data_IF_309075155921
#
_entry.id   IF_309075155921
#
_cell.length_a   1.000
_cell.length_b   1.000
_cell.length_c   1.000
_cell.angle_alpha   90.00
_cell.angle_beta   90.00
_cell.angle_gamma   90.00
#
_symmetry.space_group_name_H-M   'P 1'
#
loop_
_entity.id
_entity.type
_entity.pdbx_description
1 polymer ?
#
# COMPACT_ATOMS: atom_id res chain seq x y z
N UNK A 1 1.60 -12.24 -19.73
CA UNK A 1 2.57 -11.97 -18.65
C UNK A 1 3.03 -10.38 -19.40
N UNK A 2 3.41 -9.76 -17.99
CA UNK A 2 4.09 -8.28 -17.88
C UNK A 2 5.65 -8.03 -17.55
N UNK A 3 6.58 -8.19 -18.86
CA UNK A 3 7.88 -7.80 -19.18
C UNK A 3 8.42 -6.31 -19.16
N UNK A 4 7.24 -5.49 -19.84
CA UNK A 4 7.21 -4.33 -19.45
C UNK A 4 6.49 -3.59 -19.09
N UNK A 5 6.68 -2.08 -18.95
CA UNK A 5 5.51 -0.70 -18.51
C UNK A 5 4.19 -0.86 -18.83
N UNK A 6 3.39 -1.18 -17.78
CA UNK A 6 1.81 -0.23 -18.36
C UNK A 6 1.85 0.71 -17.38
N UNK A 7 1.69 2.13 -17.91
CA UNK A 7 1.37 3.41 -17.35
C UNK A 7 0.49 4.02 -17.70
N UNK A 8 -0.20 4.57 -16.24
CA UNK A 8 -1.51 5.54 -16.73
C UNK A 8 -1.17 6.71 -15.48
N UNK A 9 0.30 7.39 -15.43
CA UNK A 9 0.79 7.94 -14.32
C UNK A 9 0.15 9.27 -14.39
N UNK A 10 -0.09 10.28 -13.68
CA UNK A 10 -0.36 11.48 -13.24
C UNK A 10 1.03 12.91 -13.90
N UNK A 11 0.03 13.55 -14.42
CA UNK A 11 1.31 14.64 -14.75
C UNK A 11 2.49 15.69 -13.96
N UNK A 12 3.39 15.38 -14.26
CA UNK A 12 4.46 16.52 -12.91
C UNK A 12 3.83 18.10 -13.51
N UNK A 13 3.73 18.61 -12.85
CA UNK A 13 3.73 20.16 -12.61
C UNK A 13 4.80 20.52 -11.98
N UNK A 14 6.02 21.12 -13.02
CA UNK A 14 7.14 21.84 -12.65
C UNK A 14 6.95 23.56 -12.83
N UNK A 15 5.80 24.52 -12.63
CA UNK A 15 5.50 25.85 -13.16
C UNK A 15 5.81 26.40 -12.26
N UNK A 16 5.63 27.59 -11.80
CA UNK A 16 5.95 28.44 -10.46
C UNK A 16 4.98 29.05 -9.95
N UNK A 17 3.32 28.93 -10.45
CA UNK A 17 2.79 29.22 -10.04
C UNK A 17 1.79 28.72 -8.70
N UNK A 18 2.17 29.53 -7.96
CA UNK A 18 1.36 29.27 -6.37
C UNK A 18 0.13 28.71 -6.35
N UNK A 19 -0.38 27.42 -5.74
CA UNK A 19 -1.89 26.65 -5.74
C UNK A 19 -2.34 25.88 -7.08
N UNK A 20 -1.22 25.98 -7.54
CA UNK A 20 -0.98 24.53 -8.75
C UNK A 20 -1.09 23.47 -8.35
N UNK A 21 -1.83 22.51 -8.61
CA UNK A 21 -1.69 21.21 -8.18
C UNK A 21 -1.25 20.40 -9.64
N UNK A 22 -0.82 18.78 -9.29
CA UNK A 22 -0.79 17.89 -10.35
C UNK A 22 -1.24 17.04 -10.52
N UNK A 23 -0.94 16.43 -11.58
CA UNK A 23 -1.98 15.12 -12.01
C UNK A 23 -1.75 13.72 -10.81
N UNK A 24 -3.05 13.73 -10.78
CA UNK A 24 -3.56 12.09 -10.09
C UNK A 24 -3.33 11.03 -11.21
N UNK A 25 -2.72 9.74 -10.54
CA UNK A 25 -3.10 8.98 -11.34
C UNK A 25 -4.37 8.07 -11.99
N UNK A 26 -4.08 7.58 -13.13
CA UNK A 26 -5.06 7.03 -13.89
C UNK A 26 -5.57 5.79 -13.05
N UNK A 27 -6.01 4.83 -14.23
CA UNK A 27 -6.49 3.40 -13.99
C UNK A 27 -6.08 2.71 -14.81
N UNK A 28 -5.19 1.08 -14.38
CA UNK A 28 -5.37 0.05 -15.10
C UNK A 28 -6.01 -1.13 -14.57
N UNK A 29 -6.65 -1.75 -15.87
CA UNK A 29 -7.55 -3.03 -15.58
C UNK A 29 -7.10 -4.09 -16.81
N UNK A 30 -6.62 -4.74 -15.54
CA UNK A 30 -5.96 -6.17 -16.29
C UNK A 30 -6.79 -7.23 -16.07
N UNK A 31 -7.33 -7.86 -17.17
CA UNK A 31 -7.90 -9.21 -17.31
C UNK A 31 -7.33 -10.54 -17.94
N UNK A 32 -7.47 -11.63 -16.97
CA UNK A 32 -6.70 -12.60 -17.96
C UNK A 32 -6.86 -14.03 -17.13
N UNK A 33 -7.02 -15.21 -18.19
CA UNK A 33 -6.51 -16.45 -17.59
C UNK A 33 -5.41 -16.44 -16.55
N UNK A 34 -4.46 -16.63 -16.69
CA UNK A 34 -3.03 -16.52 -16.13
C UNK A 34 -2.23 -15.27 -16.41
N UNK A 35 -2.18 -15.11 -14.99
CA UNK A 35 -1.23 -13.50 -14.44
C UNK A 35 0.22 -14.07 -14.13
N UNK A 36 1.12 -13.18 -14.70
CA UNK A 36 2.23 -13.52 -14.57
C UNK A 36 3.30 -12.23 -15.24
N UNK A 37 4.61 -12.46 -15.40
CA UNK A 37 6.10 -11.17 -15.41
C UNK A 37 7.06 -11.30 -14.71
N UNK A 38 8.07 -10.89 -15.35
CA UNK A 38 9.42 -10.53 -14.80
C UNK A 38 9.33 -9.29 -13.53
N UNK A 39 9.79 -9.56 -12.90
CA UNK A 39 10.83 -8.00 -11.67
C UNK A 39 10.96 -6.82 -12.97
N UNK A 40 10.70 -7.08 -13.95
CA UNK A 40 11.24 -5.77 -15.25
C UNK A 40 9.68 -5.47 -15.11
N UNK A 41 8.39 -6.28 -14.94
CA UNK A 41 7.19 -6.25 -14.98
C UNK A 41 6.51 -4.95 -14.26
N UNK A 42 6.36 -3.90 -14.62
CA UNK A 42 5.61 -2.88 -13.42
C UNK A 42 3.83 -2.46 -14.19
N UNK A 43 3.16 -2.39 -13.26
CA UNK A 43 2.18 -1.47 -13.51
C UNK A 43 2.01 -0.09 -12.66
N UNK A 44 2.24 0.61 -13.60
CA UNK A 44 2.23 2.40 -12.50
C UNK A 44 1.23 3.27 -12.94
N UNK A 45 0.51 3.46 -12.08
CA UNK A 45 -0.66 4.33 -11.70
C UNK A 45 -0.32 5.64 -11.03
N UNK A 46 0.73 6.13 -10.50
CA UNK A 46 1.60 6.91 -10.00
C UNK A 46 0.79 8.28 -9.68
N UNK A 47 1.07 9.36 -8.94
CA UNK A 47 0.54 10.61 -8.61
C UNK A 47 1.52 11.28 -9.57
N UNK A 48 1.57 12.74 -10.12
CA UNK A 48 2.29 13.39 -10.62
C UNK A 48 3.04 14.06 -9.61
N UNK A 49 3.68 14.20 -9.92
CA UNK A 49 4.58 15.24 -8.67
C UNK A 49 4.45 16.92 -8.95
N UNK A 50 4.60 17.39 -7.73
CA UNK A 50 4.74 18.80 -7.85
C UNK A 50 6.33 19.25 -7.55
N UNK A 51 6.55 19.78 -8.44
CA UNK A 51 8.30 20.53 -8.32
C UNK A 51 8.31 21.74 -8.53
N UNK A 52 7.07 22.01 -8.44
CA UNK A 52 6.81 23.70 -8.50
C UNK A 52 6.63 24.72 -7.23
N UNK A 53 6.00 25.47 -7.15
CA UNK A 53 5.73 26.20 -6.35
C UNK A 53 4.44 25.60 -5.11
N UNK A 54 3.69 26.41 -4.11
CA UNK A 54 3.19 25.56 -3.07
C UNK A 54 1.69 24.89 -3.66
N UNK A 55 1.92 24.04 -3.81
CA UNK A 55 0.66 23.00 -4.33
C UNK A 55 0.66 21.71 -3.96
N UNK A 56 -0.06 20.85 -4.10
CA UNK A 56 0.00 19.43 -3.98
C UNK A 56 -0.15 18.90 -5.42
N UNK A 57 0.88 17.78 -4.50
CA UNK A 57 0.63 16.21 -5.43
C UNK A 57 -0.60 15.55 -5.87
N UNK A 58 -0.26 15.05 -7.13
CA UNK A 58 -1.55 13.95 -7.19
C UNK A 58 -1.69 12.74 -6.57
N UNK A 59 -2.66 12.65 -6.15
CA UNK A 59 -3.14 11.09 -5.72
C UNK A 59 -2.66 9.83 -6.52
N UNK A 60 -2.38 8.65 -6.01
CA UNK A 60 -2.25 7.44 -6.43
C UNK A 60 -3.72 7.43 -7.46
N UNK A 61 -3.23 6.06 -8.27
CA UNK A 61 -4.79 5.95 -8.93
C UNK A 61 -5.12 4.63 -8.74
N UNK A 62 -5.59 3.83 -9.55
CA UNK A 62 -6.16 2.41 -9.17
C UNK A 62 -6.07 1.41 -9.98
N UNK A 63 -4.99 0.23 -9.94
CA UNK A 63 -5.06 -1.16 -10.11
C UNK A 63 -6.06 -2.23 -10.04
N UNK A 64 -6.24 -2.49 -11.05
CA UNK A 64 -7.35 -3.83 -10.84
C UNK A 64 -6.38 -5.41 -11.69
N UNK A 65 -6.35 -5.86 -11.16
CA UNK A 65 -5.93 -7.46 -12.01
C UNK A 65 -6.66 -8.67 -11.66
N UNK A 66 -7.28 -8.94 -12.20
CA UNK A 66 -8.39 -9.89 -12.34
C UNK A 66 -7.84 -11.30 -13.12
N UNK A 67 -7.61 -12.25 -12.18
CA UNK A 67 -7.29 -13.36 -12.78
C UNK A 67 -7.61 -14.70 -12.20
N UNK A 68 -7.52 -15.89 -12.89
CA UNK A 68 -8.14 -17.14 -12.25
C UNK A 68 -6.58 -17.87 -11.77
N UNK A 69 -5.44 -17.42 -12.57
CA UNK A 69 -4.13 -18.42 -11.69
C UNK A 69 -3.05 -17.54 -11.92
N UNK A 70 -2.04 -17.57 -11.15
CA UNK A 70 -1.20 -17.36 -11.14
C UNK A 70 0.20 -17.52 -11.77
N UNK A 71 1.14 -17.39 -12.45
CA UNK A 71 2.17 -17.92 -13.13
C UNK A 71 3.41 -18.28 -12.23
N UNK A 72 4.02 -19.19 -12.18
CA UNK A 72 5.05 -19.76 -11.32
C UNK A 72 5.86 -18.08 -11.48
N UNK A 73 6.60 -18.21 -10.15
CA UNK A 73 7.84 -17.15 -10.08
C UNK A 73 7.35 -15.88 -10.37
N UNK A 74 6.27 -15.48 -10.98
CA UNK A 74 5.60 -14.03 -10.87
C UNK A 74 5.70 -12.78 -10.21
N UNK A 75 6.68 -12.04 -10.52
CA UNK A 75 7.55 -10.89 -9.51
C UNK A 75 6.98 -9.55 -10.41
N UNK A 76 6.10 -9.54 -11.12
CA UNK A 76 5.31 -8.80 -11.36
C UNK A 76 5.37 -7.02 -10.34
N UNK A 77 5.31 -6.07 -10.43
CA UNK A 77 5.97 -4.33 -9.55
C UNK A 77 4.70 -3.66 -9.93
N UNK A 78 4.15 -3.17 -8.92
CA UNK A 78 2.98 -2.29 -8.90
C UNK A 78 3.30 -0.89 -8.35
N UNK A 79 3.43 0.12 -8.51
CA UNK A 79 3.17 1.26 -8.42
C UNK A 79 1.86 2.37 -7.88
N UNK A 80 1.26 2.29 -7.04
CA UNK A 80 0.53 3.66 -6.68
C UNK A 80 0.83 4.59 -5.87
N UNK A 81 2.01 4.89 -5.80
CA UNK A 81 2.24 5.82 -5.04
C UNK A 81 1.66 7.29 -5.55
N UNK A 82 1.66 8.53 -4.10
CA UNK A 82 1.30 9.09 -4.60
C UNK A 82 2.59 10.10 -5.14
N UNK A 83 2.32 11.17 -6.00
CA UNK A 83 3.30 12.29 -6.02
C UNK A 83 4.06 12.91 -5.21
N UNK A 84 5.07 13.31 -4.84
CA UNK A 84 5.53 13.97 -4.00
C UNK A 84 5.65 15.61 -4.12
N UNK A 85 5.49 16.80 -3.26
CA UNK A 85 5.21 18.32 -3.25
C UNK A 85 5.67 19.03 -2.60
N UNK A 86 5.33 19.88 -2.01
CA UNK A 86 5.76 21.44 -1.33
C UNK A 86 4.88 20.71 0.23
N UNK A 87 3.69 20.34 0.20
CA UNK A 87 2.74 19.56 1.49
C UNK A 87 3.40 18.39 1.69
N UNK A 88 4.08 18.13 2.90
CA UNK A 88 4.50 16.99 3.32
C UNK A 88 3.62 15.97 4.18
N UNK A 89 2.96 16.70 4.62
CA UNK A 89 1.89 16.86 6.22
C UNK A 89 1.11 16.03 5.91
N UNK A 90 1.00 14.81 6.97
CA UNK A 90 0.26 13.82 6.66
C UNK A 90 -1.62 14.09 6.17
N UNK A 91 -2.03 15.44 6.81
CA UNK A 91 -3.24 15.75 6.13
C UNK A 91 -3.36 16.89 4.84
N UNK A 92 -2.10 17.03 4.31
CA UNK A 92 -2.37 17.22 3.04
C UNK A 92 -1.44 17.05 2.16
N UNK A 93 -1.03 15.71 2.48
CA UNK A 93 -0.25 14.53 1.35
C UNK A 93 -1.34 14.10 1.03
N UNK A 94 -1.03 14.09 -0.21
CA UNK A 94 -1.59 13.35 -1.28
C UNK A 94 -1.65 11.48 -1.14
N UNK A 95 -3.26 10.85 -0.87
CA UNK A 95 -3.03 9.85 -0.94
C UNK A 95 -2.16 9.01 -1.70
N UNK A 96 -1.83 7.39 -1.64
CA UNK A 96 -1.41 6.50 -2.36
C UNK A 96 -3.11 5.45 -2.69
N UNK A 97 -2.65 5.55 -4.04
CA UNK A 97 -3.75 4.68 -4.53
C UNK A 97 -4.00 3.36 -4.26
N UNK A 98 -5.32 2.51 -4.92
CA UNK A 98 -5.30 0.78 -4.80
C UNK A 98 -4.92 0.06 -5.70
N UNK A 99 -4.16 -1.17 -5.27
CA UNK A 99 -4.27 -1.87 -6.02
C UNK A 99 -5.20 -3.43 -5.66
N UNK A 100 -6.15 -3.52 -6.52
CA UNK A 100 -7.00 -4.81 -6.08
C UNK A 100 -6.99 -5.82 -6.91
N UNK A 101 -6.62 -7.40 -6.43
CA UNK A 101 -6.36 -8.86 -7.22
C UNK A 101 -6.88 -9.51 -6.67
N UNK A 102 -6.97 -10.78 -7.78
CA UNK A 102 -8.17 -11.66 -7.73
C UNK A 102 -7.82 -12.48 -6.14
N UNK A 103 -6.91 -12.69 -5.67
CA UNK A 103 -6.01 -13.01 -4.93
C UNK A 103 -5.04 -12.37 -3.91
N UNK A 104 -4.79 -12.75 -2.73
CA UNK A 104 -3.80 -12.22 -1.98
C UNK A 104 -2.18 -13.18 -2.14
N UNK A 105 -2.40 -13.79 -3.55
CA UNK A 105 -1.14 -14.89 -3.87
C UNK A 105 0.25 -14.19 -4.13
N UNK A 106 0.31 -12.79 -4.32
CA UNK A 106 1.48 -12.06 -4.65
C UNK A 106 1.55 -11.44 -3.30
N UNK A 107 1.25 -11.64 -2.24
CA UNK A 107 1.79 -11.61 -1.00
C UNK A 107 2.53 -12.34 -0.31
N UNK A 108 3.68 -12.51 -0.66
CA UNK A 108 4.59 -13.97 -0.20
C UNK A 108 4.64 -13.98 1.39
N UNK A 109 4.33 -15.23 1.73
CA UNK A 109 4.68 -15.38 3.65
C UNK A 109 5.65 -14.83 3.87
N UNK A 110 5.98 -13.57 4.66
CA UNK A 110 7.10 -13.68 5.28
C UNK A 110 7.78 -11.89 4.67
N UNK A 111 7.39 -11.48 3.65
CA UNK A 111 8.60 -10.70 2.95
C UNK A 111 8.20 -9.61 2.10
N UNK A 112 7.63 -8.24 2.33
CA UNK A 112 7.20 -7.29 1.28
C UNK A 112 8.17 -6.53 1.46
N UNK A 113 8.74 -6.74 -0.57
CA UNK A 113 10.23 -5.71 -0.72
C UNK A 113 10.20 -5.55 -1.95
N UNK A 114 11.29 -5.86 -2.09
CA UNK A 114 11.83 -5.52 -3.49
C UNK A 114 11.23 -4.40 -4.61
N UNK A 115 10.77 -3.40 -3.89
CA UNK A 115 10.14 -2.22 -4.59
C UNK A 115 8.72 -2.63 -5.67
N UNK A 116 8.29 -4.15 -4.87
CA UNK A 116 7.17 -4.89 -5.62
C UNK A 116 5.97 -4.03 -5.75
N UNK A 117 5.88 -2.80 -4.26
CA UNK A 117 4.60 -2.72 -3.69
C UNK A 117 4.98 -1.23 -3.48
N UNK A 118 4.47 -0.82 -4.20
CA UNK A 118 4.98 1.24 -4.19
C UNK A 118 3.69 1.86 -3.91
N UNK A 119 3.67 2.12 -2.59
CA UNK A 119 2.16 2.85 -2.41
C UNK A 119 0.88 2.58 -2.28
N UNK A 120 0.68 1.16 -2.07
CA UNK A 120 -1.03 0.45 -2.57
C UNK A 120 -1.56 0.04 -1.17
N UNK A 121 -2.60 0.61 -1.19
CA UNK A 121 -3.58 0.45 -0.56
C UNK A 121 -4.13 -0.78 -1.05
N UNK A 122 -4.25 -2.15 -0.63
CA UNK A 122 -4.38 -3.23 -1.12
C UNK A 122 -5.52 -3.73 -0.89
N UNK A 123 -5.98 -4.47 -1.55
CA UNK A 123 -7.61 -5.56 -1.45
C UNK A 123 -7.70 -6.66 -2.35
N UNK A 124 -7.96 -7.41 -1.74
CA UNK A 124 -8.46 -9.05 -2.15
C UNK A 124 -9.54 -9.50 -2.09
N UNK A 125 -10.77 -10.40 -2.61
CA UNK A 125 -11.66 -10.80 -2.06
C UNK A 125 -11.86 -11.46 -0.89
N UNK A 126 -12.22 -11.36 0.19
CA UNK A 126 -12.17 -12.25 1.57
C UNK A 126 -10.66 -12.46 2.06
N UNK A 127 -10.04 -11.47 2.22
CA UNK A 127 -8.53 -10.76 2.39
C UNK A 127 -8.88 -9.87 3.49
N UNK A 128 -9.37 -10.11 5.02
CA UNK A 128 -9.83 -9.42 5.78
C UNK A 128 -8.88 -9.81 6.80
N UNK A 129 -7.94 -10.94 7.14
CA UNK A 129 -7.04 -11.11 8.24
C UNK A 129 -5.46 -12.17 7.55
N UNK A 130 -5.05 -11.76 7.67
CA UNK A 130 -3.33 -12.35 7.57
C UNK A 130 -2.63 -12.88 8.54
N UNK A 131 -2.41 -14.43 8.80
CA UNK A 131 -1.94 -14.94 9.93
C UNK A 131 -0.21 -15.25 9.18
N UNK A 132 1.14 -14.86 9.75
CA UNK A 132 1.93 -15.50 9.35
C UNK A 132 3.46 -15.66 10.17
N UNK A 133 4.42 -16.63 10.02
CA UNK A 133 5.24 -17.19 10.80
C UNK A 133 6.07 -15.34 11.31
N UNK A 134 7.00 -14.79 10.46
CA UNK A 134 7.41 -13.21 10.94
C UNK A 134 7.09 -12.37 9.72
N UNK A 135 7.16 -11.56 9.67
CA UNK A 135 7.09 -10.25 8.98
C UNK A 135 7.84 -9.32 8.39
N UNK A 136 8.68 -9.19 7.72
CA UNK A 136 10.03 -8.50 7.11
C UNK A 136 9.09 -7.70 5.95
N UNK A 137 9.20 -5.98 6.19
CA UNK A 137 8.30 -5.16 5.00
C UNK A 137 9.63 -3.98 4.90
N UNK A 138 10.26 -4.13 3.78
CA UNK A 138 11.54 -3.32 3.12
C UNK A 138 11.74 -2.87 1.73
N UNK A 139 12.25 -1.63 1.21
CA UNK A 139 11.51 -1.51 -0.15
C UNK A 139 10.61 -1.62 -0.07
N UNK A 140 9.37 -1.28 0.28
CA UNK A 140 7.95 -1.79 -0.30
C UNK A 140 7.03 -0.55 0.82
N UNK A 141 6.11 -0.46 0.25
CA UNK A 141 4.88 0.19 0.67
C UNK A 141 3.54 -0.15 0.62
N UNK A 142 2.88 -0.63 1.53
CA UNK A 142 1.60 -1.64 1.41
C UNK A 142 0.64 -1.22 2.64
N UNK A 143 -0.40 -0.93 2.37
CA UNK A 143 -1.47 -0.07 3.42
C UNK A 143 -2.52 -1.85 3.13
N UNK A 144 -2.95 -2.87 4.05
CA UNK A 144 -3.68 -3.85 4.51
C UNK A 144 -5.15 -3.47 4.54
N UNK A 145 -5.69 -2.95 3.10
CA UNK A 145 -6.84 -1.84 3.65
C UNK A 145 -7.83 -2.49 3.41
N UNK A 146 -8.45 -3.45 4.00
CA UNK A 146 -9.55 -3.99 3.94
C UNK A 146 -10.36 -3.07 5.87
N UNK A 147 -11.46 -2.75 5.76
CA UNK A 147 -11.89 -2.48 6.80
C UNK A 147 -12.02 -3.11 8.23
N UNK A 148 -11.20 -2.88 9.21
CA UNK A 148 -10.97 -3.78 10.55
C UNK A 148 -10.21 -4.88 10.46
N UNK A 149 -9.07 -4.52 9.34
CA UNK A 149 -8.31 -5.94 8.91
C UNK A 149 -7.55 -6.17 10.18
N UNK A 150 -7.12 -7.73 10.45
CA UNK A 150 -6.74 -8.30 11.64
C UNK A 150 -5.18 -8.86 10.62
N UNK A 151 -4.23 -8.41 11.53
CA UNK A 151 -2.94 -9.18 11.63
C UNK A 151 -2.32 -9.80 12.34
N UNK A 152 -1.80 -11.32 12.03
CA UNK A 152 -1.47 -11.68 13.44
C UNK A 152 0.14 -12.34 12.53
N UNK A 153 0.97 -11.97 13.24
CA UNK A 153 2.70 -12.84 12.84
C UNK A 153 3.06 -12.95 14.34
N UNK A 154 3.24 -14.46 14.35
CA UNK A 154 3.83 -15.17 15.37
C UNK A 154 4.57 -15.30 15.65
N UNK A 155 6.16 -14.42 15.27
CA UNK A 155 6.90 -14.21 15.52
C UNK A 155 7.54 -12.83 15.41
N UNK A 156 8.62 -12.44 14.56
CA UNK A 156 8.79 -11.24 14.67
C UNK A 156 8.37 -9.97 13.52
N UNK A 157 8.20 -9.01 13.85
CA UNK A 157 7.61 -8.14 12.72
C UNK A 157 8.59 -6.95 12.28
N UNK A 158 9.27 -6.37 11.28
CA UNK A 158 10.04 -5.61 11.32
C UNK A 158 9.50 -4.99 9.90
N UNK A 159 9.47 -3.80 10.34
CA UNK A 159 9.41 -2.42 9.38
C UNK A 159 11.13 -1.80 9.54
N UNK A 160 11.59 -1.77 8.17
CA UNK A 160 12.90 -1.73 7.82
C UNK A 160 12.86 -0.43 6.68
N UNK A 161 14.25 -0.48 6.25
CA UNK A 161 14.50 0.84 5.34
C UNK A 161 13.69 0.49 4.02
N UNK A 162 13.00 1.74 3.82
CA UNK A 162 12.28 2.53 2.87
C UNK A 162 10.82 1.66 2.80
N UNK A 163 10.64 0.45 3.48
CA UNK A 163 9.42 -0.01 4.05
C UNK A 163 8.18 0.94 4.94
N UNK A 164 7.21 0.61 4.24
CA UNK A 164 5.94 1.17 5.12
C UNK A 164 4.98 -0.28 4.96
N UNK A 165 4.45 -0.01 6.58
CA UNK A 165 3.04 -1.19 6.54
C UNK A 165 2.36 -0.27 7.19
N UNK A 166 0.79 -0.66 6.31
CA UNK A 166 -0.42 -0.08 6.91
C UNK A 166 -1.57 -0.75 7.01
N UNK A 167 -2.31 -0.61 8.13
CA UNK A 167 -3.28 -2.08 8.96
C UNK A 167 -4.44 -0.95 9.12
N UNK A 168 -5.41 -1.67 8.68
CA UNK A 168 -7.02 -0.75 8.30
C UNK A 168 -6.96 0.51 7.31
N UNK A 169 -7.76 0.28 6.75
CA UNK A 169 -8.54 1.16 6.01
C UNK A 169 -8.58 2.74 6.40
N UNK A 170 -8.05 3.40 5.64
CA UNK A 170 -7.80 4.74 5.23
C UNK A 170 -9.46 5.66 5.94
N UNK A 171 -9.58 6.16 6.91
CA UNK A 171 -11.03 6.46 7.51
C UNK A 171 -11.95 5.71 7.42
N UNK A 172 -11.29 4.41 7.16
CA UNK A 172 -12.16 3.06 7.93
C UNK A 172 -13.32 3.43 9.11
N UNK A 173 -14.51 2.65 9.45
CA UNK A 173 -15.37 2.50 10.24
C UNK A 173 -14.75 1.43 11.45
N UNK A 174 -14.38 0.34 11.27
CA UNK A 174 -14.25 -0.81 11.79
C UNK A 174 -12.56 -0.55 12.67
N UNK A 175 -12.48 -1.69 13.64
CA UNK A 175 -11.83 -1.20 14.76
C UNK A 175 -10.21 -2.53 14.21
N UNK A 176 -9.01 -2.16 13.62
CA UNK A 176 -8.08 -3.07 13.01
C UNK A 176 -7.19 -3.64 14.18
N UNK A 177 -6.79 -4.85 14.00
CA UNK A 177 -6.21 -5.35 14.77
C UNK A 177 -4.35 -5.87 14.48
N UNK A 178 -3.16 -5.77 15.51
CA UNK A 178 -1.68 -5.62 14.52
C UNK A 178 -1.74 -6.72 16.11
N UNK A 179 -1.42 -7.77 15.40
CA UNK A 179 -0.95 -8.88 17.00
C UNK A 179 0.15 -9.78 16.58
N UNK A 180 1.63 -9.09 17.08
CA UNK A 180 2.74 -9.78 17.06
C UNK A 180 3.40 -10.16 18.19
N UNK A 181 3.27 -11.84 18.26
CA UNK A 181 3.57 -12.88 19.41
C UNK A 181 5.43 -12.61 19.89
N UNK A 182 6.11 -11.92 18.93
CA UNK A 182 7.50 -11.80 19.01
C UNK A 182 7.85 -10.17 18.90
N UNK A 183 9.20 -9.89 18.67
CA UNK A 183 9.47 -8.54 18.98
C UNK A 183 8.37 -7.56 17.24
N UNK A 184 8.19 -6.34 17.85
CA UNK A 184 7.88 -5.00 16.72
C UNK A 184 9.26 -4.07 16.79
N UNK A 185 9.95 -4.29 15.37
CA UNK A 185 10.60 -3.34 15.14
C UNK A 185 10.26 -2.44 13.76
N UNK A 186 10.07 -1.53 14.37
CA UNK A 186 10.36 -0.10 13.26
C UNK A 186 11.38 0.88 13.60
N UNK A 187 11.94 0.49 12.52
CA UNK A 187 13.48 0.88 12.68
C UNK A 187 14.44 1.43 10.63
N UNK A 188 15.42 2.27 10.71
CA UNK A 188 16.03 2.64 9.19
C UNK A 188 14.99 3.30 8.68
N UNK A 189 14.40 4.34 9.23
CA UNK A 189 13.49 5.26 8.38
C UNK A 189 12.20 4.69 8.08
N UNK A 190 11.56 3.18 8.04
CA UNK A 190 10.60 2.23 8.05
C UNK A 190 9.15 3.09 9.26
N UNK A 191 8.32 2.45 8.32
CA UNK A 191 6.91 3.24 8.87
C UNK A 191 5.80 2.40 9.09
N UNK A 192 4.86 2.41 10.43
CA UNK A 192 3.88 1.92 10.64
C UNK A 192 2.91 2.40 10.63
N UNK A 193 1.99 2.30 10.31
CA UNK A 193 0.69 2.79 10.56
C UNK A 193 -0.48 1.61 10.87
N UNK A 194 -1.37 2.02 11.78
CA UNK A 194 -2.49 1.84 12.13
C UNK A 194 -3.73 2.43 12.38
N UNK A 195 -4.92 2.30 11.24
CA UNK A 195 -5.85 3.40 10.85
C UNK A 195 -6.76 2.82 12.32
N UNK A 196 -7.36 3.61 12.72
CA UNK A 196 -8.14 3.47 13.86
C UNK A 196 -9.53 4.07 13.49
N UNK A 197 -10.53 3.10 13.89
CA UNK A 197 -12.07 2.95 13.26
C UNK A 197 -12.66 4.25 14.17
N UNK A 198 -13.92 4.25 14.19
CA UNK A 198 -14.93 4.98 15.04
C UNK A 198 -15.04 4.74 16.04
N UNK A 199 -15.09 5.30 17.25
CA UNK A 199 -15.13 4.92 18.85
C UNK A 199 -16.36 6.00 19.43
N UNK A 200 -16.80 6.86 18.71
CA UNK A 200 -18.34 7.34 19.28
C UNK A 200 -19.22 6.21 18.89
N UNK A 201 -19.60 5.12 18.48
CA UNK A 201 -20.42 4.51 18.95
C UNK A 201 -19.29 3.33 19.83
N UNK A 202 -21.13 3.14 20.67
CA UNK A 202 -20.54 2.28 22.16
C UNK A 202 -19.84 0.61 21.91
N UNK A 203 -19.40 0.53 20.81
CA UNK A 203 -19.63 -1.31 20.43
C UNK A 203 -17.31 -1.42 21.26
N UNK A 204 -16.50 -0.49 20.89
CA UNK A 204 -15.41 -0.82 21.17
C UNK A 204 -14.72 0.56 22.00
N UNK A 205 -13.85 0.53 22.98
CA UNK A 205 -13.05 1.31 23.81
C UNK A 205 -11.78 2.11 22.92
N UNK A 206 -11.09 1.47 22.13
CA UNK A 206 -10.04 2.05 20.76
C UNK A 206 -10.53 1.49 19.52
N UNK A 207 -9.66 2.84 18.94
CA UNK A 207 -10.28 3.07 17.86
C UNK A 207 -9.31 1.23 16.64
N UNK A 208 -8.50 1.17 17.38
CA UNK A 208 -7.25 -0.05 16.94
C UNK A 208 -6.32 -0.69 17.59
N UNK A 209 -6.06 -1.96 17.67
CA UNK A 209 -5.24 -2.78 18.86
C UNK A 209 -3.99 -2.79 18.31
N UNK A 210 -3.54 -2.44 18.87
CA UNK A 210 -1.94 -3.33 18.68
C UNK A 210 -1.47 -4.05 19.69
N UNK A 211 -0.75 -5.23 19.44
CA UNK A 211 -0.85 -5.97 20.97
C UNK A 211 0.67 -7.02 20.42
N UNK A 212 1.59 -6.98 21.36
CA UNK A 212 3.40 -6.91 21.36
C UNK A 212 3.36 -8.16 22.53
N UNK A 213 3.69 -9.37 22.86
CA UNK A 213 4.24 -10.21 23.61
C UNK A 213 5.50 -10.65 23.64
N UNK A 214 6.65 -10.07 22.40
CA UNK A 214 7.89 -10.26 22.83
C UNK A 214 8.82 -9.36 23.60
#
# INVERSE_FOLDING_TARGET
>A
MVDGSLTANGGVYGGSADGCGSGSGGGIYVTCQTFGGAASGLLSVKGGDNTGARGGAGGGGRIAVDYETLAPGNAVRFNAQSGSGYYTQPRRAAAPGTLWLATRDLLQAGTIGDGRFMGVCFHAPGFDAWTVDELVVTNGAVILAADGFTLNVQGDLTVGDGGLLGIGAVSGDAHPALNCDGSLRVRDGGCLLVFGGRTNSAAKAVGAEVTVAG
#
